data_IF_690594066667
#
_entry.id   IF_690594066667
#
_cell.length_a   1.000
_cell.length_b   1.000
_cell.length_c   1.000
_cell.angle_alpha   90.00
_cell.angle_beta   90.00
_cell.angle_gamma   90.00
#
_symmetry.space_group_name_H-M   'P 1'
#
loop_
_entity.id
_entity.type
_entity.pdbx_description
1 polymer ?
#
# COMPACT_ATOMS: atom_id res chain seq x y z
N UNK A 1 16.98 33.40 -66.22
CA UNK A 1 17.63 33.98 -64.97
C UNK A 1 16.77 34.90 -63.69
N UNK A 2 15.57 35.26 -64.50
CA UNK A 2 14.74 35.90 -63.13
C UNK A 2 13.48 34.70 -62.42
N UNK A 3 13.15 33.64 -62.67
CA UNK A 3 12.81 32.97 -61.99
C UNK A 3 13.82 32.66 -60.37
N UNK A 4 14.66 32.12 -60.72
CA UNK A 4 15.61 31.75 -59.08
C UNK A 4 16.19 33.56 -58.84
N UNK A 5 15.73 34.37 -59.02
CA UNK A 5 15.79 35.77 -58.55
C UNK A 5 14.49 36.21 -57.84
N UNK A 6 13.25 35.26 -58.24
CA UNK A 6 11.68 35.47 -57.62
C UNK A 6 11.71 34.66 -56.28
N UNK A 7 11.92 33.47 -56.72
CA UNK A 7 11.98 32.25 -55.67
C UNK A 7 13.67 32.61 -54.20
N UNK A 8 14.39 33.53 -54.71
CA UNK A 8 15.46 34.22 -53.90
C UNK A 8 14.69 35.21 -52.73
N UNK A 9 13.83 35.99 -53.54
CA UNK A 9 13.21 36.93 -52.57
C UNK A 9 12.00 36.73 -51.82
N UNK A 10 11.30 35.55 -52.26
CA UNK A 10 10.15 34.98 -51.94
C UNK A 10 11.26 34.20 -50.78
N UNK A 11 11.92 33.76 -50.74
CA UNK A 11 12.25 32.72 -49.26
C UNK A 11 13.44 33.81 -48.69
N UNK A 12 13.81 35.03 -48.80
CA UNK A 12 14.29 36.11 -47.89
C UNK A 12 13.27 36.93 -47.22
N UNK A 13 12.21 36.78 -48.04
CA UNK A 13 10.41 37.30 -46.98
C UNK A 13 9.83 36.44 -46.46
N UNK A 14 9.96 35.36 -46.49
CA UNK A 14 9.90 34.61 -45.45
C UNK A 14 10.49 34.25 -44.20
N UNK A 15 11.82 34.17 -44.56
CA UNK A 15 12.79 34.48 -43.57
C UNK A 15 12.76 35.35 -42.63
N UNK A 16 12.78 36.73 -42.90
CA UNK A 16 12.44 38.13 -42.46
C UNK A 16 11.31 38.05 -41.88
N UNK A 17 9.93 37.56 -42.30
CA UNK A 17 8.90 37.55 -41.15
C UNK A 17 9.23 36.66 -39.91
N UNK A 18 9.66 35.24 -40.48
CA UNK A 18 9.79 33.99 -39.12
C UNK A 18 11.00 35.24 -38.15
N UNK A 19 11.80 35.46 -38.71
CA UNK A 19 12.79 36.28 -37.55
C UNK A 19 11.90 37.55 -37.16
N UNK A 20 10.95 38.09 -37.54
CA UNK A 20 10.09 39.25 -37.32
C UNK A 20 9.33 38.56 -36.12
N UNK A 21 8.52 37.63 -36.42
CA UNK A 21 7.46 36.94 -35.62
C UNK A 21 8.24 35.99 -34.62
N UNK A 22 9.42 35.12 -34.37
CA UNK A 22 10.39 34.77 -33.12
C UNK A 22 10.86 36.32 -32.81
N UNK A 23 10.83 37.50 -33.24
CA UNK A 23 11.73 38.53 -32.24
C UNK A 23 10.36 39.27 -31.61
N UNK A 24 9.04 38.76 -31.97
CA UNK A 24 7.97 39.37 -31.16
C UNK A 24 7.26 38.37 -30.14
N UNK A 25 7.29 36.62 -30.42
CA UNK A 25 7.16 36.29 -29.46
C UNK A 25 8.51 36.45 -28.23
N UNK A 26 9.71 36.37 -28.61
CA UNK A 26 10.67 36.83 -27.85
C UNK A 26 10.47 37.82 -26.41
N UNK A 27 9.66 39.10 -27.20
CA UNK A 27 9.24 40.30 -26.82
C UNK A 27 7.92 40.06 -25.71
N UNK A 28 7.41 39.25 -26.44
CA UNK A 28 5.97 38.46 -25.59
C UNK A 28 6.50 37.40 -24.26
N UNK A 29 7.47 37.23 -24.56
CA UNK A 29 8.05 35.53 -23.18
C UNK A 29 9.00 36.75 -22.17
N UNK A 30 9.30 37.81 -22.60
CA UNK A 30 10.29 38.60 -21.76
C UNK A 30 9.42 39.87 -20.97
N UNK A 31 8.00 39.73 -21.50
CA UNK A 31 7.18 40.82 -20.84
C UNK A 31 6.29 40.22 -19.87
N UNK A 32 5.88 38.65 -20.30
CA UNK A 32 5.23 37.94 -19.46
C UNK A 32 6.45 37.38 -17.95
N UNK A 33 7.68 37.38 -18.06
CA UNK A 33 8.75 36.49 -17.34
C UNK A 33 8.57 38.13 -16.69
N UNK A 34 8.58 39.38 -16.79
CA UNK A 34 8.70 40.41 -16.24
C UNK A 34 7.44 40.74 -15.13
N UNK A 35 6.36 40.34 -15.85
CA UNK A 35 5.08 40.51 -15.07
C UNK A 35 4.85 39.19 -14.15
N UNK A 36 5.50 38.25 -14.06
CA UNK A 36 5.56 36.79 -13.02
C UNK A 36 6.19 37.21 -12.24
N UNK A 37 7.87 38.48 -12.21
CA UNK A 37 8.67 38.37 -11.59
C UNK A 37 7.97 39.63 -10.82
N UNK A 38 7.59 40.54 -11.20
CA UNK A 38 6.81 41.28 -10.50
C UNK A 38 5.58 40.85 -9.76
N UNK A 39 4.65 40.21 -10.61
CA UNK A 39 3.73 39.26 -9.09
C UNK A 39 3.97 38.34 -8.17
N UNK A 40 5.39 38.14 -8.50
CA UNK A 40 5.74 36.79 -7.25
C UNK A 40 6.23 38.38 -6.04
N UNK A 41 7.16 39.14 -6.67
CA UNK A 41 7.88 40.60 -5.80
C UNK A 41 6.59 41.11 -4.95
N UNK A 42 5.46 40.95 -5.40
CA UNK A 42 4.53 41.83 -5.02
C UNK A 42 3.84 40.73 -4.20
N UNK A 43 3.33 39.44 -4.18
CA UNK A 43 3.05 38.36 -3.31
C UNK A 43 3.67 38.40 -2.25
N UNK A 44 5.21 38.92 -2.73
CA UNK A 44 5.94 38.95 -1.36
C UNK A 44 5.97 40.25 -0.48
N UNK A 45 5.22 41.06 -0.96
CA UNK A 45 5.12 42.50 -0.24
C UNK A 45 3.85 42.38 0.33
N UNK A 46 3.11 41.84 -0.08
CA UNK A 46 1.44 41.96 0.12
C UNK A 46 1.23 40.91 1.32
N UNK A 47 2.06 39.52 1.44
CA UNK A 47 2.03 38.86 3.20
C UNK A 47 3.01 40.28 3.71
N UNK A 48 2.01 40.42 4.93
CA UNK A 48 1.86 40.97 6.12
C UNK A 48 2.41 39.75 6.56
N UNK A 49 3.95 39.70 6.53
CA UNK A 49 4.66 38.15 7.15
C UNK A 49 4.63 38.56 9.22
N UNK A 50 3.42 38.22 9.50
CA UNK A 50 3.68 37.45 10.42
C UNK A 50 4.65 36.59 10.51
N UNK A 51 5.65 36.14 10.82
CA UNK A 51 7.03 35.17 10.31
C UNK A 51 6.23 34.13 10.62
N UNK A 52 5.93 32.85 9.78
CA UNK A 52 5.21 31.54 10.87
C UNK A 52 6.48 31.00 11.82
N UNK A 53 6.69 31.26 12.60
CA UNK A 53 7.62 30.72 13.34
C UNK A 53 7.96 29.46 13.09
N UNK A 54 9.06 29.18 12.31
CA UNK A 54 10.03 28.16 11.42
C UNK A 54 9.55 26.34 12.49
N UNK A 55 8.58 25.30 12.50
CA UNK A 55 8.26 24.65 12.98
C UNK A 55 9.76 24.08 13.95
N UNK A 56 9.08 23.45 14.94
CA UNK A 56 10.28 22.79 15.62
C UNK A 56 10.22 21.22 14.95
N UNK A 57 11.45 21.14 14.99
CA UNK A 57 11.95 19.40 14.51
C UNK A 57 10.70 18.67 14.53
N UNK A 58 10.32 18.75 15.79
CA UNK A 58 9.25 17.54 16.56
C UNK A 58 8.18 17.82 16.06
N UNK A 59 7.74 19.13 15.56
CA UNK A 59 6.25 19.21 14.99
C UNK A 59 6.06 19.33 13.54
N UNK A 60 7.56 19.59 12.69
CA UNK A 60 7.36 18.81 11.99
C UNK A 60 7.62 17.18 11.30
N UNK A 61 7.93 16.46 12.56
CA UNK A 61 7.56 15.14 12.23
C UNK A 61 6.40 14.66 12.50
N UNK A 62 5.55 15.38 13.65
CA UNK A 62 4.35 14.97 14.29
C UNK A 62 3.49 15.45 12.55
N UNK A 63 3.32 16.75 12.02
CA UNK A 63 2.59 17.17 10.75
C UNK A 63 3.25 16.09 9.40
N UNK A 64 4.50 15.21 9.35
CA UNK A 64 4.70 14.05 8.25
C UNK A 64 3.92 13.00 8.80
N UNK A 65 3.58 12.39 10.03
CA UNK A 65 3.27 11.23 10.47
C UNK A 65 1.34 11.80 10.14
N UNK A 66 1.19 12.82 10.37
CA UNK A 66 0.29 13.35 10.13
C UNK A 66 -0.47 12.95 8.56
N UNK A 67 0.49 13.75 7.73
CA UNK A 67 0.09 13.22 6.37
C UNK A 67 -0.22 11.83 5.84
N UNK A 68 1.02 10.88 6.51
CA UNK A 68 1.38 9.64 5.99
C UNK A 68 -0.08 8.93 6.72
N UNK A 69 -0.67 9.13 7.55
CA UNK A 69 -1.80 8.49 8.39
C UNK A 69 -2.63 8.59 7.19
N UNK A 70 -3.30 10.17 6.72
CA UNK A 70 -4.22 10.43 6.18
C UNK A 70 -4.20 9.68 4.73
N UNK A 71 -3.10 9.64 4.55
CA UNK A 71 -3.06 9.08 3.14
C UNK A 71 -3.11 7.14 3.11
N UNK A 72 -2.35 7.17 4.00
CA UNK A 72 -2.37 5.58 4.38
C UNK A 72 -4.15 4.95 4.52
N UNK A 73 -4.74 5.70 5.13
CA UNK A 73 -6.06 5.37 5.16
C UNK A 73 -6.93 5.61 3.97
N UNK A 74 -6.08 6.40 3.05
CA UNK A 74 -6.82 6.67 1.66
C UNK A 74 -6.91 5.13 0.77
N UNK A 75 -5.67 4.46 1.03
CA UNK A 75 -5.24 3.99 0.32
C UNK A 75 -5.83 2.56 0.16
N UNK A 76 -6.20 2.33 1.55
CA UNK A 76 -6.26 0.63 2.49
C UNK A 76 -7.97 0.44 1.53
N UNK A 77 -7.51 -0.89 0.75
CA UNK A 77 -9.36 -1.79 0.39
C UNK A 77 -9.06 -1.11 -0.78
N UNK A 78 -8.49 -0.53 -1.62
CA UNK A 78 -8.21 -0.05 -2.86
C UNK A 78 -8.18 -1.41 -4.05
N UNK A 79 -8.58 -0.81 -5.22
CA UNK A 79 -8.75 -2.00 -6.19
C UNK A 79 -7.74 -2.27 -6.47
N UNK A 80 -6.66 -1.84 -6.00
CA UNK A 80 -5.13 -2.01 -7.18
C UNK A 80 -4.23 -2.88 -5.76
N UNK A 81 -4.77 -2.93 -4.68
CA UNK A 81 -4.19 -3.51 -3.82
C UNK A 81 -3.99 -5.05 -3.39
N UNK A 82 -3.20 -5.52 -2.68
CA UNK A 82 -2.97 -7.07 -1.98
C UNK A 82 -3.60 -6.86 -0.93
N UNK A 83 -3.51 -8.79 -0.56
CA UNK A 83 -4.37 -8.28 0.80
C UNK A 83 -3.22 -8.12 2.10
N UNK A 84 -1.90 -8.32 1.73
CA UNK A 84 -0.37 -7.70 2.60
C UNK A 84 -0.47 -6.30 2.62
N UNK A 85 -0.16 -5.70 1.28
CA UNK A 85 -0.51 -4.23 1.17
C UNK A 85 -1.24 -3.69 1.82
N UNK A 86 -2.13 -4.08 2.03
CA UNK A 86 -3.64 -3.36 2.61
C UNK A 86 -3.42 -3.93 4.42
N UNK A 87 -3.18 -4.70 5.27
CA UNK A 87 -2.90 -5.27 5.71
C UNK A 87 -1.56 -4.74 6.48
N UNK A 88 -0.32 -4.24 5.41
CA UNK A 88 0.66 -3.80 6.23
C UNK A 88 0.45 -2.32 6.14
N UNK A 89 -0.46 -1.49 5.57
CA UNK A 89 -0.69 -0.42 5.35
C UNK A 89 -1.51 0.36 6.28
N UNK A 90 -2.75 -0.72 6.91
CA UNK A 90 -3.32 -0.55 8.08
C UNK A 90 -2.75 -0.54 9.22
N UNK A 91 -1.85 -1.48 9.41
CA UNK A 91 -0.60 -1.54 10.64
C UNK A 91 0.35 -0.43 11.02
N UNK A 92 0.75 0.18 9.46
CA UNK A 92 1.44 1.42 9.57
C UNK A 92 0.52 2.28 10.01
N UNK A 93 -0.51 2.63 9.71
CA UNK A 93 -1.68 3.30 9.89
C UNK A 93 -1.54 3.91 11.49
N UNK A 94 -2.08 2.20 12.32
CA UNK A 94 -2.45 2.29 13.64
C UNK A 94 -1.14 2.55 14.18
N UNK A 95 0.40 2.73 13.94
CA UNK A 95 1.21 2.70 14.72
C UNK A 95 1.21 4.17 14.73
N UNK A 96 1.18 4.60 13.12
CA UNK A 96 0.78 6.36 13.33
C UNK A 96 0.35 7.14 13.95
N UNK A 97 -0.89 6.11 14.16
CA UNK A 97 -2.26 6.95 14.70
C UNK A 97 -1.76 7.03 16.58
N UNK A 98 -1.31 6.04 16.94
CA UNK A 98 -0.75 5.83 18.11
C UNK A 98 0.26 6.92 18.75
N UNK A 99 1.10 6.95 18.08
CA UNK A 99 2.18 8.24 17.92
C UNK A 99 1.69 9.81 18.69
N UNK A 100 0.95 9.35 16.91
CA UNK A 100 -0.03 10.83 17.19
C UNK A 100 -0.63 11.26 17.70
N UNK A 101 -1.33 10.13 18.68
CA UNK A 101 -2.94 10.59 19.81
C UNK A 101 -1.84 10.82 20.93
N UNK A 102 -0.13 10.66 21.31
CA UNK A 102 0.37 10.86 22.60
C UNK A 102 1.03 12.27 22.37
N UNK A 103 1.05 12.48 21.36
CA UNK A 103 2.29 13.84 20.79
C UNK A 103 1.35 15.09 21.21
N UNK A 104 2.39 15.98 21.42
CA UNK A 104 1.74 17.54 21.46
C UNK A 104 1.03 18.19 20.34
N UNK A 105 -0.18 17.85 20.29
CA UNK A 105 -0.46 18.36 18.41
C UNK A 105 -1.26 19.66 18.76
N UNK A 106 -1.84 20.31 17.69
CA UNK A 106 -2.41 21.76 17.34
C UNK A 106 -3.81 20.64 18.05
N UNK A 107 -4.88 21.52 18.27
CA UNK A 107 -6.28 21.15 18.55
C UNK A 107 -6.89 21.19 17.56
N UNK A 108 -6.16 21.05 16.16
CA UNK A 108 -7.03 20.98 14.77
C UNK A 108 -6.70 19.39 14.63
N UNK A 109 -5.14 19.04 14.21
CA UNK A 109 -4.99 18.09 14.41
C UNK A 109 -5.18 17.18 15.37
N UNK A 110 -5.18 17.15 16.56
CA UNK A 110 -5.75 16.26 17.72
C UNK A 110 -7.35 16.05 17.22
N UNK A 111 -8.27 16.59 16.86
CA UNK A 111 -9.68 16.62 16.55
C UNK A 111 -9.61 15.28 15.65
N UNK A 112 -8.73 15.68 14.72
CA UNK A 112 -8.78 14.70 13.44
C UNK A 112 -8.06 13.36 13.86
N UNK A 113 -7.08 13.10 14.50
CA UNK A 113 -6.51 11.89 14.77
C UNK A 113 -7.40 11.41 15.96
N UNK A 114 -7.94 12.08 16.33
CA UNK A 114 -9.26 11.06 17.63
C UNK A 114 -10.62 11.07 16.82
N UNK A 115 -10.83 11.40 15.80
CA UNK A 115 -11.71 11.08 14.79
C UNK A 115 -11.45 9.89 13.80
N UNK A 116 -10.40 9.97 14.03
CA UNK A 116 -9.60 8.68 12.91
C UNK A 116 -10.10 7.43 13.64
N UNK A 117 -9.80 7.14 14.79
CA UNK A 117 -9.83 5.87 15.87
C UNK A 117 -10.73 4.99 15.37
N UNK A 118 -12.05 5.85 15.45
CA UNK A 118 -13.29 4.92 15.20
C UNK A 118 -13.38 4.35 13.46
N UNK A 119 -12.44 5.28 12.59
CA UNK A 119 -12.35 4.43 11.60
C UNK A 119 -11.68 3.64 11.33
N UNK A 120 -10.09 3.60 11.53
CA UNK A 120 -9.52 2.80 11.65
C UNK A 120 -9.63 1.07 12.85
N UNK A 121 -10.80 1.24 13.62
CA UNK A 121 -11.23 -0.05 14.24
C UNK A 121 -11.91 -0.91 13.29
N UNK A 122 -12.82 0.50 12.09
CA UNK A 122 -13.85 -0.08 11.60
C UNK A 122 -13.15 -0.91 10.39
N UNK A 123 -12.24 -0.63 9.59
CA UNK A 123 -11.67 -0.86 8.53
C UNK A 123 -10.45 -2.23 9.02
N UNK A 124 -10.17 -2.09 10.13
CA UNK A 124 -9.13 -3.30 10.87
C UNK A 124 -10.51 -4.52 10.95
N UNK A 125 -11.56 -4.30 11.68
CA UNK A 125 -13.02 -5.40 11.40
C UNK A 125 -13.03 -5.65 10.43
N UNK A 126 -13.26 -4.73 9.17
CA UNK A 126 -13.65 -5.35 8.19
C UNK A 126 -12.82 -6.19 7.37
N UNK A 127 -11.31 -5.17 7.18
CA UNK A 127 -10.43 -6.35 6.39
C UNK A 127 -10.16 -7.41 6.92
N UNK A 128 -10.08 -8.02 8.19
CA UNK A 128 -10.03 -9.16 8.91
C UNK A 128 -11.07 -10.44 8.58
N UNK A 129 -12.39 -9.93 8.73
CA UNK A 129 -13.75 -10.30 8.12
C UNK A 129 -13.22 -10.78 6.47
N UNK A 130 -12.98 -9.97 6.00
CA UNK A 130 -12.65 -10.06 4.41
C UNK A 130 -11.77 -11.09 4.30
N UNK A 131 -10.64 -11.49 4.94
CA UNK A 131 -9.54 -11.95 5.03
C UNK A 131 -9.80 -13.24 4.93
N UNK A 132 -10.64 -13.21 5.93
CA UNK A 132 -11.18 -14.59 6.70
C UNK A 132 -12.05 -15.41 5.95
N UNK A 133 -13.26 -14.77 5.20
CA UNK A 133 -14.51 -15.03 4.27
C UNK A 133 -13.75 -15.60 2.94
N UNK A 134 -12.83 -14.60 2.56
CA UNK A 134 -12.06 -14.98 1.07
C UNK A 134 -11.50 -16.19 1.37
N UNK A 135 -10.42 -16.50 1.76
CA UNK A 135 -9.33 -17.55 2.75
C UNK A 135 -9.94 -18.93 1.50
N UNK A 136 -11.15 -19.02 2.14
CA UNK A 136 -11.58 -20.47 1.71
C UNK A 136 -12.06 -20.36 -0.14
N UNK A 137 -11.75 -19.62 -0.39
CA UNK A 137 -12.20 -19.19 -1.92
C UNK A 137 -10.68 -19.23 -2.82
N UNK A 138 -9.80 -19.09 -1.84
CA UNK A 138 -8.39 -19.23 -2.33
C UNK A 138 -7.59 -20.62 -2.73
N UNK A 139 -7.40 -20.95 -4.10
CA UNK A 139 -6.81 -22.11 -3.96
C UNK A 139 -5.25 -21.77 -4.74
N UNK A 140 -4.79 -20.73 -4.98
CA UNK A 140 -3.17 -20.32 -5.82
C UNK A 140 -2.45 -20.12 -4.71
N UNK A 141 -1.70 -20.43 -4.79
CA UNK A 141 -0.42 -20.79 -3.59
C UNK A 141 -0.06 -19.21 -3.22
N UNK A 142 0.28 -18.42 -3.90
CA UNK A 142 1.03 -17.27 -3.33
C UNK A 142 -0.24 -16.41 -3.36
N UNK A 143 -1.71 -16.62 -3.51
CA UNK A 143 -2.65 -15.96 -2.85
C UNK A 143 -2.73 -16.07 -2.06
N UNK A 144 -3.15 -17.27 -1.46
CA UNK A 144 -3.42 -17.92 0.15
C UNK A 144 -2.02 -17.79 0.80
N UNK A 145 -0.56 -17.55 0.19
CA UNK A 145 0.35 -17.43 0.93
C UNK A 145 0.35 -15.52 1.33
N UNK A 146 -0.13 -15.08 0.48
CA UNK A 146 -0.46 -13.57 0.68
C UNK A 146 -1.30 -13.06 1.89
N UNK A 147 -2.59 -14.00 1.50
CA UNK A 147 -3.55 -13.85 2.44
C UNK A 147 -3.52 -14.11 4.08
N UNK A 148 -2.60 -15.04 4.08
CA UNK A 148 -2.12 -16.17 5.18
C UNK A 148 -1.16 -14.85 6.28
N UNK A 149 -0.26 -14.70 5.10
CA UNK A 149 0.67 -13.11 5.80
C UNK A 149 0.11 -11.81 6.27
N UNK A 150 -0.85 -11.37 5.56
CA UNK A 150 -1.62 -10.37 6.28
C UNK A 150 -2.52 -10.82 7.29
N UNK A 151 -2.94 -12.29 7.45
CA UNK A 151 -3.89 -12.50 8.92
C UNK A 151 -2.61 -12.71 9.95
N UNK A 152 -1.43 -13.01 9.47
CA UNK A 152 -0.32 -13.25 11.01
C UNK A 152 -0.02 -12.10 11.06
N UNK A 153 -0.11 -10.64 10.32
CA UNK A 153 0.51 -9.43 10.62
C UNK A 153 -0.21 -9.12 11.45
N UNK A 154 -1.77 -8.88 11.22
CA UNK A 154 -2.85 -8.87 11.77
C UNK A 154 -3.34 -8.96 13.27
N UNK A 155 -3.29 -10.19 13.16
CA UNK A 155 -3.62 -11.24 14.21
C UNK A 155 -2.43 -11.96 15.27
N UNK A 156 -1.38 -11.79 14.80
CA UNK A 156 -0.05 -12.42 15.50
C UNK A 156 -0.20 -13.99 15.42
N UNK A 157 -1.28 -14.59 15.04
CA UNK A 157 -1.50 -15.30 14.87
C UNK A 157 -0.17 -16.72 14.54
N UNK A 158 -0.35 -17.87 15.09
CA UNK A 158 0.97 -18.76 15.15
C UNK A 158 0.89 -20.04 13.64
N UNK A 159 2.10 -20.28 13.42
CA UNK A 159 1.53 -21.29 12.11
C UNK A 159 0.47 -22.23 12.24
N UNK A 160 0.29 -23.06 13.30
CA UNK A 160 -0.49 -24.08 13.05
C UNK A 160 -2.28 -23.25 13.16
N UNK A 161 -2.13 -21.70 13.89
CA UNK A 161 -3.83 -21.25 13.68
C UNK A 161 -4.14 -20.90 12.22
N UNK A 162 -3.19 -20.39 11.56
CA UNK A 162 -2.47 -20.24 10.05
C UNK A 162 -3.33 -21.36 9.13
N UNK A 163 -3.16 -22.78 9.34
CA UNK A 163 -3.34 -23.85 8.45
C UNK A 163 -4.70 -24.20 8.72
N UNK A 164 -4.85 -24.30 10.47
CA UNK A 164 -6.96 -23.73 10.91
C UNK A 164 -7.48 -22.97 10.16
N UNK A 165 -7.06 -21.83 9.95
CA UNK A 165 -7.97 -20.84 9.10
C UNK A 165 -8.64 -21.31 8.33
N UNK A 166 -7.32 -21.72 7.02
CA UNK A 166 -6.93 -22.19 5.64
C UNK A 166 -7.95 -23.12 5.73
N UNK A 167 -8.06 -24.32 6.31
CA UNK A 167 -8.23 -25.97 6.75
C UNK A 167 -9.98 -25.46 6.95
N UNK A 168 -10.95 -24.36 7.41
CA UNK A 168 -11.66 -23.97 7.97
C UNK A 168 -12.42 -23.18 6.52
N UNK A 169 -11.62 -22.33 6.21
CA UNK A 169 -12.14 -21.52 5.31
C UNK A 169 -12.53 -22.27 3.90
N UNK A 170 -11.62 -23.68 3.64
CA UNK A 170 -11.78 -24.52 2.55
C UNK A 170 -12.84 -25.06 3.03
N UNK A 171 -13.02 -25.39 4.16
CA UNK A 171 -14.27 -26.49 4.13
C UNK A 171 -15.46 -25.68 4.11
N UNK A 172 -15.81 -24.43 5.07
CA UNK A 172 -16.99 -23.77 4.01
C UNK A 172 -17.11 -23.87 3.02
N UNK A 173 -16.19 -23.29 2.31
CA UNK A 173 -16.12 -23.25 0.47
C UNK A 173 -16.45 -24.72 0.01
N UNK A 174 -16.04 -25.79 0.45
CA UNK A 174 -16.50 -26.33 -0.33
C UNK A 174 -17.88 -27.35 -0.06
N UNK A 175 -18.15 -26.83 0.97
CA UNK A 175 -19.48 -27.49 1.90
C UNK A 175 -20.88 -25.87 0.29
N UNK A 176 -20.27 -25.19 0.67
CA UNK A 176 -20.84 -24.52 -0.79
C UNK A 176 -21.41 -25.03 -1.63
N UNK A 177 -20.06 -25.83 -2.41
CA UNK A 177 -20.05 -25.96 -3.73
C UNK A 177 -20.53 -27.34 -3.71
N UNK A 178 -20.92 -28.25 -2.34
CA UNK A 178 -21.69 -29.47 -2.55
C UNK A 178 -23.07 -29.08 -2.47
N UNK A 179 -23.62 -28.27 -1.67
CA UNK A 179 -24.99 -27.31 -1.87
C UNK A 179 -25.32 -26.77 -2.95
N UNK A 180 -24.48 -26.16 -3.80
CA UNK A 180 -24.81 -25.99 -4.97
C UNK A 180 -24.99 -26.55 -6.44
N UNK A 181 -24.93 -27.64 -6.30
CA UNK A 181 -24.85 -28.71 -6.70
C UNK A 181 -24.00 -28.67 -8.06
N UNK A 182 -22.92 -28.64 -7.60
CA UNK A 182 -21.37 -28.99 -7.94
C UNK A 182 -21.19 -30.47 -8.78
N UNK A 183 -20.40 -30.83 -9.36
CA UNK A 183 -19.80 -31.70 -10.04
C UNK A 183 -19.24 -32.64 -8.69
N UNK A 184 -19.08 -33.90 -8.63
CA UNK A 184 -18.18 -34.30 -8.08
C UNK A 184 -16.41 -34.28 -7.87
N UNK A 185 -16.50 -34.25 -9.17
CA UNK A 185 -15.11 -33.70 -10.06
C UNK A 185 -14.52 -32.23 -9.62
N UNK A 186 -16.00 -31.63 -9.65
CA UNK A 186 -15.24 -29.73 -9.27
C UNK A 186 -15.23 -30.29 -7.74
N UNK A 187 -15.59 -31.04 -6.45
CA UNK A 187 -15.26 -31.10 -5.30
C UNK A 187 -13.87 -31.83 -5.28
N UNK A 188 -13.84 -32.93 -6.09
CA UNK A 188 -12.58 -33.48 -5.95
C UNK A 188 -11.27 -32.54 -6.70
N UNK A 189 -11.68 -31.93 -7.27
CA UNK A 189 -10.41 -30.74 -8.24
C UNK A 189 -9.91 -29.76 -6.84
N UNK A 190 -11.10 -29.35 -6.41
CA UNK A 190 -10.76 -28.52 -5.18
C UNK A 190 -10.34 -29.26 -3.91
N UNK A 191 -10.71 -30.04 -3.17
CA UNK A 191 -10.02 -30.63 -2.64
C UNK A 191 -8.39 -30.91 -2.63
N UNK A 192 -7.81 -31.32 -4.11
CA UNK A 192 -6.97 -31.71 -4.49
C UNK A 192 -5.65 -30.22 -4.63
N UNK A 193 -6.63 -29.47 -5.21
CA UNK A 193 -5.75 -28.32 -5.24
C UNK A 193 -5.72 -27.71 -3.53
N UNK A 194 -6.42 -27.72 -2.66
CA UNK A 194 -6.35 -27.57 -1.44
C UNK A 194 -4.71 -28.21 -0.40
N UNK A 195 -4.90 -29.37 -0.82
CA UNK A 195 -3.87 -30.29 -0.30
C UNK A 195 -2.70 -30.42 -1.29
N UNK A 196 -2.45 -29.35 -2.48
CA UNK A 196 -1.10 -28.81 -3.38
C UNK A 196 -0.74 -27.56 -2.25
N UNK A 197 -1.80 -26.56 -1.92
CA UNK A 197 -1.31 -25.60 -0.91
C UNK A 197 -0.65 -26.04 0.32
N UNK A 198 -1.68 -26.78 1.05
CA UNK A 198 -1.05 -27.55 2.41
C UNK A 198 0.57 -27.94 1.93
N UNK A 199 0.34 -28.75 1.37
CA UNK A 199 2.08 -29.76 0.49
C UNK A 199 2.85 -28.05 0.33
N UNK A 200 2.96 -26.98 -0.51
CA UNK A 200 3.92 -26.06 -0.63
C UNK A 200 3.67 -24.91 0.47
N UNK A 201 2.65 -24.61 1.15
CA UNK A 201 2.89 -23.81 1.85
C UNK A 201 3.31 -24.04 3.40
N UNK A 202 3.10 -25.39 3.75
CA UNK A 202 2.94 -25.41 5.21
C UNK A 202 4.00 -26.98 5.25
N UNK A 203 4.24 -28.04 4.67
CA UNK A 203 4.97 -28.99 4.74
C UNK A 203 6.42 -28.64 4.01
N UNK A 204 6.52 -28.12 3.07
CA UNK A 204 7.90 -27.40 2.13
C UNK A 204 8.17 -26.09 3.21
N UNK A 205 7.68 -25.19 4.00
CA UNK A 205 8.11 -24.45 4.52
C UNK A 205 7.81 -23.15 3.49
N UNK A 206 7.40 -22.97 2.49
CA UNK A 206 7.27 -21.92 2.11
C UNK A 206 6.44 -20.48 2.19
N UNK A 207 5.73 -21.28 3.34
CA UNK A 207 4.68 -20.10 3.98
C UNK A 207 5.84 -19.10 5.29
N UNK A 208 6.44 -20.16 5.54
CA UNK A 208 7.69 -19.97 6.72
C UNK A 208 8.62 -18.47 6.25
N UNK A 209 8.77 -19.28 4.51
CA UNK A 209 10.14 -18.16 4.10
C UNK A 209 9.26 -17.29 3.82
N UNK A 210 7.79 -16.85 3.08
CA UNK A 210 7.29 -16.12 2.53
C UNK A 210 7.53 -14.73 3.96
N UNK A 211 6.59 -15.35 5.16
CA UNK A 211 6.52 -14.50 6.62
C UNK A 211 8.10 -13.75 7.00
N UNK A 212 8.88 -14.48 6.70
CA UNK A 212 10.31 -14.21 6.87
C UNK A 212 10.62 -12.81 6.15
N UNK A 213 10.32 -13.03 4.82
CA UNK A 213 11.05 -12.39 4.02
C UNK A 213 10.38 -10.94 3.84
N UNK A 214 8.83 -11.39 4.47
CA UNK A 214 7.95 -9.82 4.83
C UNK A 214 8.55 -9.67 5.90
N UNK A 215 9.26 -9.89 7.07
CA UNK A 215 9.26 -9.62 8.46
C UNK A 215 10.66 -9.12 8.29
N UNK A 216 11.35 -8.56 7.13
CA UNK A 216 13.06 -8.37 6.73
C UNK A 216 12.73 -6.71 7.21
N UNK A 217 13.69 -6.23 7.96
CA UNK A 217 13.68 -4.58 7.88
C UNK A 217 13.83 -3.52 6.43
N UNK A 218 13.79 -4.47 5.40
CA UNK A 218 14.19 -4.25 3.95
C UNK A 218 12.85 -4.06 3.20
N UNK A 219 11.76 -5.10 4.00
CA UNK A 219 10.30 -4.92 3.21
C UNK A 219 9.87 -4.37 3.41
N UNK A 220 8.94 -3.84 2.20
CA UNK A 220 8.09 -2.58 1.95
C UNK A 220 7.40 -3.08 1.10
N UNK A 221 5.87 -3.12 1.13
CA UNK A 221 5.08 -3.39 -0.43
C UNK A 221 5.20 -2.01 -1.30
N UNK A 222 4.77 -2.43 -2.69
CA UNK A 222 5.14 -1.63 -3.64
C UNK A 222 4.35 -0.24 -3.76
N UNK A 223 2.80 -0.52 -3.27
CA UNK A 223 2.19 0.65 -1.91
C UNK A 223 2.79 1.81 -1.24
N UNK A 224 3.71 1.39 -0.69
CA UNK A 224 4.37 1.80 0.47
C UNK A 224 5.40 2.38 -0.37
N UNK A 225 6.34 2.08 -1.33
CA UNK A 225 7.06 2.74 -2.31
C UNK A 225 6.68 4.09 -3.15
N UNK A 226 5.21 3.74 -3.65
CA UNK A 226 5.05 5.01 -4.16
C UNK A 226 4.77 6.05 -3.59
N UNK A 227 3.64 6.42 -2.51
CA UNK A 227 3.60 7.14 -1.62
C UNK A 227 4.97 7.58 -0.92
N UNK A 228 6.13 6.94 -0.84
CA UNK A 228 7.43 7.57 -0.79
C UNK A 228 8.26 7.96 -1.88
N UNK A 229 7.75 7.73 -3.25
CA UNK A 229 8.50 8.34 -4.58
C UNK A 229 7.96 9.63 -4.48
N UNK A 230 6.35 9.86 -4.37
CA UNK A 230 5.75 11.31 -4.33
C UNK A 230 5.94 12.44 -3.31
N UNK A 231 7.24 11.72 -2.42
CA UNK A 231 6.94 13.56 -1.44
C UNK A 231 8.43 13.89 -1.00
N UNK A 232 8.53 15.07 -0.10
CA UNK A 232 10.21 15.17 0.16
C UNK A 232 11.10 14.19 0.61
N UNK A 233 11.96 14.05 0.53
CA UNK A 233 12.85 13.15 1.07
C UNK A 233 12.84 12.71 2.65
N UNK A 234 12.79 13.83 3.28
CA UNK A 234 12.48 13.67 5.10
C UNK A 234 11.42 12.96 5.36
N UNK A 235 10.29 13.44 4.48
CA UNK A 235 8.43 12.11 4.69
C UNK A 235 9.01 10.57 4.27
N UNK A 236 9.51 10.47 3.87
CA UNK A 236 10.18 9.25 3.06
C UNK A 236 11.03 8.51 3.76
N UNK A 237 12.01 9.16 4.61
CA UNK A 237 12.73 9.01 5.64
C UNK A 237 12.31 8.30 7.08
N UNK A 238 10.95 9.30 7.36
CA UNK A 238 10.57 9.25 8.58
C UNK A 238 9.90 7.76 7.94
N UNK A 239 8.42 7.65 7.19
CA UNK A 239 7.69 6.59 6.61
C UNK A 239 8.55 5.27 6.62
N UNK A 240 9.76 5.28 6.05
CA UNK A 240 10.80 3.83 6.56
C UNK A 240 11.21 3.44 7.56
N UNK A 241 11.61 4.54 8.74
CA UNK A 241 12.06 3.94 9.79
C UNK A 241 10.29 3.50 10.54
N UNK A 242 9.22 4.06 9.96
CA UNK A 242 8.00 3.52 10.82
C UNK A 242 7.65 2.38 10.28
N UNK A 243 7.81 1.97 8.79
CA UNK A 243 7.55 1.04 7.82
C UNK A 243 8.30 -0.34 8.84
N UNK A 244 9.73 -0.29 8.95
CA UNK A 244 10.55 -1.07 10.08
C UNK A 244 10.14 -1.44 11.35
N UNK A 245 9.02 -0.75 11.72
CA UNK A 245 8.48 -1.11 12.62
C UNK A 245 7.23 -2.19 12.65
N UNK A 246 6.53 -2.32 11.61
CA UNK A 246 5.40 -3.39 11.17
C UNK A 246 6.55 -4.60 10.86
N UNK A 247 7.43 -4.85 10.34
CA UNK A 247 8.01 -5.90 9.63
C UNK A 247 8.59 -6.54 11.33
N UNK A 248 8.88 -5.62 11.81
CA UNK A 248 9.79 -6.35 13.54
C UNK A 248 8.24 -6.42 14.17
N UNK A 249 7.21 -6.27 13.95
CA UNK A 249 5.82 -6.93 14.86
C UNK A 249 5.92 -8.39 14.52
N UNK A 250 6.08 -8.82 12.81
CA UNK A 250 5.49 -9.82 12.35
C UNK A 250 7.06 -10.59 12.26
N UNK A 251 8.14 -10.25 13.00
CA UNK A 251 9.32 -10.92 13.23
C UNK A 251 9.51 -11.45 14.27
N UNK A 252 8.71 -10.42 15.60
CA UNK A 252 8.16 -11.07 17.23
C UNK A 252 7.26 -11.28 16.84
N UNK A 253 6.44 -12.41 15.58
CA UNK A 253 5.75 -13.24 15.92
C UNK A 253 6.09 -14.72 16.04
N UNK A 254 5.78 -15.38 16.89
CA UNK A 254 6.14 -16.44 17.21
C UNK A 254 5.59 -17.64 15.85
N UNK A 255 6.34 -17.75 14.85
CA UNK A 255 6.17 -18.27 13.63
C UNK A 255 7.08 -19.53 14.20
N UNK A 256 6.76 -20.64 13.65
CA UNK A 256 8.12 -21.98 13.68
C UNK A 256 6.59 -23.13 12.89
N UNK A 257 7.83 -23.69 12.27
CA UNK A 257 7.31 -24.63 11.22
C UNK A 257 6.77 -25.52 11.85
N UNK A 258 5.47 -26.26 11.29
CA UNK A 258 5.00 -27.42 12.22
C UNK A 258 5.92 -28.62 11.41
N UNK A 259 5.50 -29.46 12.47
CA UNK A 259 6.29 -30.79 12.19
C UNK A 259 5.32 -31.44 10.62
N UNK A 260 5.62 -32.22 10.16
CA UNK A 260 5.07 -33.18 9.12
C UNK A 260 3.88 -33.64 9.28
N UNK A 261 4.20 -34.71 11.40
CA UNK A 261 3.00 -35.35 11.24
C UNK A 261 1.55 -34.69 11.94
N UNK A 262 2.05 -33.37 12.35
CA UNK A 262 0.70 -32.21 12.71
C UNK A 262 0.01 -32.06 11.56
N UNK A 263 1.08 -31.71 10.45
CA UNK A 263 0.22 -31.16 9.41
C UNK A 263 -0.82 -32.96 8.70
N UNK A 264 -0.05 -33.55 8.79
CA UNK A 264 -0.77 -34.53 8.31
C UNK A 264 -1.97 -35.31 9.05
N UNK A 265 -2.12 -34.63 10.46
CA UNK A 265 -2.67 -35.01 11.47
C UNK A 265 -4.43 -34.70 11.16
N UNK A 266 -3.99 -33.06 11.10
CA UNK A 266 -4.98 -31.92 10.62
C UNK A 266 -5.78 -32.34 9.24
N UNK A 267 -4.48 -33.01 8.17
CA UNK A 267 -5.29 -32.93 6.55
C UNK A 267 -5.88 -34.29 6.91
N UNK A 268 -5.78 -34.97 7.43
CA UNK A 268 -6.44 -36.54 7.82
C UNK A 268 -7.76 -36.20 8.18
N UNK A 269 -7.69 -35.48 9.33
CA UNK A 269 -9.27 -35.01 10.24
C UNK A 269 -10.33 -34.27 9.34
N UNK A 270 -9.46 -33.02 8.43
CA UNK A 270 -10.03 -32.02 7.28
C UNK A 270 -10.79 -33.31 6.36
N UNK A 271 -9.96 -34.50 5.45
CA UNK A 271 -10.44 -34.74 4.61
C UNK A 271 -11.73 -36.02 5.06
N UNK A 272 -11.82 -36.59 6.51
CA UNK A 272 -12.56 -37.24 6.87
C UNK A 272 -13.89 -36.77 6.88
N UNK A 273 -13.58 -35.51 7.15
CA UNK A 273 -15.16 -34.92 7.11
C UNK A 273 -16.27 -35.16 6.03
N UNK A 274 -15.34 -35.58 4.90
CA UNK A 274 -16.23 -35.54 3.76
C UNK A 274 -16.19 -37.06 2.84
N UNK A 275 -15.68 -37.56 3.65
CA UNK A 275 -15.96 -38.97 3.39
C UNK A 275 -16.77 -39.85 4.32
#
# INVERSE_FOLDING_TARGET
>A
MEGKKEELREMVGRRYRDVLEASSEVRNIRKLAETLAEAVSNARTTQSVVEPRPLTREQQASVQRFIALHKLVAVIGDSDGDALSDAFALTLAELLHKELATEPLSPSMHSVVTGLTGRLIRTRRQLLADLEEEIGELSETDWVANQLTALALLQGTDYEKLLDIYLEGRKKFIQNLTSESSSLLTVVNELKKSLVVIEQLFSQGELFRIIQAAASPTYRPALIDSLIGDEAFSFGRMLTAEAEKVTRQLRESKTSPLLPQKINSKCAEWISRYV
#
